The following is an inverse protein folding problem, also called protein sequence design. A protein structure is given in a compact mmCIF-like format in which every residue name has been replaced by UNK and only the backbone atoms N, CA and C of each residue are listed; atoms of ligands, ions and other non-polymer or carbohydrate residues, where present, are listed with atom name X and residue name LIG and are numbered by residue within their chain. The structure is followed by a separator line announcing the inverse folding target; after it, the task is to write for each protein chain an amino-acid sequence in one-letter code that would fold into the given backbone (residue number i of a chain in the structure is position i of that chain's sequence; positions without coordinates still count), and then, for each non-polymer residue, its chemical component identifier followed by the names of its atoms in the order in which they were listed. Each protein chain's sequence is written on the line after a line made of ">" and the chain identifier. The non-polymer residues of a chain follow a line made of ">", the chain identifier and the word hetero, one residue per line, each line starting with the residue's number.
data_IF_762624811454
#
_entry.id   IF_762624811454
#
_cell.length_a   1.000
_cell.length_b   1.000
_cell.length_c   1.000
_cell.angle_alpha   90.00
_cell.angle_beta   90.00
_cell.angle_gamma   90.00
#
_symmetry.space_group_name_H-M   'P 1'
#
loop_
_entity.id
_entity.type
_entity.pdbx_description
1 polymer ?
#
# COMPACT_ATOMS: atom_id res chain seq x y z
N UNK A 1 -9.40 2.21 -10.27
CA UNK A 1 -9.70 1.33 -8.70
C UNK A 1 -9.81 2.53 -7.81
N UNK A 2 -10.77 2.59 -6.92
CA UNK A 2 -11.15 4.44 -5.87
C UNK A 2 -9.69 4.47 -5.23
N UNK A 3 -9.09 3.01 -4.47
CA UNK A 3 -8.10 4.04 -4.21
C UNK A 3 -6.78 4.17 -4.59
N UNK A 4 -6.59 4.31 -6.20
CA UNK A 4 -5.57 5.12 -7.17
C UNK A 4 -6.23 6.30 -7.77
N UNK A 5 -7.39 6.45 -7.47
CA UNK A 5 -8.39 7.59 -7.91
C UNK A 5 -7.70 9.13 -7.84
N UNK A 6 -7.44 10.08 -8.49
CA UNK A 6 -7.00 11.25 -8.39
C UNK A 6 -7.92 12.09 -7.37
N UNK A 7 -7.47 12.36 -6.38
CA UNK A 7 -8.35 13.53 -4.97
C UNK A 7 -8.60 14.67 -6.13
N UNK A 8 -9.86 14.71 -6.03
CA UNK A 8 -10.82 16.02 -6.46
C UNK A 8 -9.87 17.25 -6.22
N UNK A 9 -9.33 17.65 -4.87
CA UNK A 9 -8.88 18.90 -4.85
C UNK A 9 -8.05 19.08 -5.03
N UNK A 10 -6.69 18.27 -5.07
CA UNK A 10 -5.49 18.76 -5.02
C UNK A 10 -4.34 17.83 -6.11
N UNK A 11 -5.18 17.24 -7.04
CA UNK A 11 -4.34 16.61 -7.87
C UNK A 11 -3.13 15.26 -7.38
N UNK A 12 -3.35 14.91 -5.88
CA UNK A 12 -2.87 13.72 -4.89
C UNK A 12 -3.94 12.59 -5.29
N UNK A 13 -3.04 11.33 -5.83
CA UNK A 13 -3.87 10.19 -5.55
C UNK A 13 -4.49 10.02 -4.00
N UNK A 14 -5.52 9.17 -4.23
CA UNK A 14 -6.03 8.73 -3.01
C UNK A 14 -5.50 7.96 -1.35
N UNK A 15 -4.60 7.34 -2.25
CA UNK A 15 -3.84 6.38 -1.51
C UNK A 15 -2.84 7.10 -0.72
N UNK A 16 -2.02 7.94 -1.58
CA UNK A 16 -1.38 9.03 -0.98
C UNK A 16 -1.71 9.65 0.38
N UNK A 17 -2.88 10.29 0.64
CA UNK A 17 -3.12 10.77 1.64
C UNK A 17 -3.72 10.11 2.64
N UNK A 18 -4.57 8.90 2.05
CA UNK A 18 -4.59 7.97 2.94
C UNK A 18 -3.55 7.13 3.68
N UNK A 19 -2.46 6.85 2.86
CA UNK A 19 -1.55 6.31 3.42
C UNK A 19 -0.12 6.58 4.53
N UNK A 20 -0.70 8.66 4.16
CA UNK A 20 0.12 9.44 4.59
C UNK A 20 -0.52 9.53 5.78
N UNK A 21 -1.89 9.78 6.15
CA UNK A 21 -2.51 10.17 7.66
C UNK A 21 -2.83 8.63 8.79
N UNK A 22 -2.75 7.57 7.82
CA UNK A 22 -2.52 5.81 8.65
C UNK A 22 -0.93 6.12 8.84
N UNK A 23 0.04 7.10 8.59
CA UNK A 23 1.37 6.50 9.10
C UNK A 23 1.24 7.58 10.35
N UNK A 24 0.73 8.94 10.39
CA UNK A 24 0.74 10.27 11.06
C UNK A 24 0.19 9.84 12.07
N UNK A 25 -1.08 9.12 12.35
CA UNK A 25 -1.99 8.43 13.33
C UNK A 25 -1.35 7.79 14.86
N UNK A 26 -1.33 8.17 15.72
CA UNK A 26 -1.24 7.62 17.14
C UNK A 26 -2.17 6.94 17.19
N UNK A 27 -2.00 6.06 18.52
CA UNK A 27 -3.06 4.86 18.55
C UNK A 27 -3.72 5.91 19.75
N UNK A 28 -3.89 7.19 19.89
CA UNK A 28 -4.62 7.62 20.09
C UNK A 28 -5.55 8.26 18.83
N UNK A 29 -6.90 8.21 18.76
CA UNK A 29 -7.66 7.83 17.72
C UNK A 29 -7.71 9.60 17.39
N UNK A 30 -6.95 10.13 16.21
CA UNK A 30 -6.63 11.02 15.41
C UNK A 30 -8.31 11.14 15.02
N UNK A 31 -8.96 12.61 15.49
CA UNK A 31 -10.20 13.35 14.49
C UNK A 31 -9.73 13.43 12.98
N UNK A 32 -8.87 13.09 12.31
CA UNK A 32 -8.44 13.19 11.00
C UNK A 32 -8.64 12.02 10.53
N UNK A 33 -8.71 10.61 11.31
CA UNK A 33 -8.55 8.93 11.09
C UNK A 33 -10.28 8.54 11.05
N UNK A 34 -11.16 9.67 11.73
CA UNK A 34 -12.66 9.58 11.87
C UNK A 34 -13.20 9.68 10.33
N UNK A 35 -12.89 10.68 9.87
CA UNK A 35 -13.11 11.02 8.32
C UNK A 35 -12.67 9.70 7.14
N UNK A 36 -11.51 8.69 7.79
CA UNK A 36 -11.59 7.80 6.76
C UNK A 36 -12.55 6.64 7.31
N UNK A 37 -13.14 6.56 8.12
CA UNK A 37 -13.64 5.21 8.85
C UNK A 37 -14.51 5.20 7.35
N UNK A 38 -15.65 5.89 6.84
CA UNK A 38 -16.31 4.87 6.15
C UNK A 38 -15.60 4.57 4.93
N UNK A 39 -14.54 5.20 4.42
CA UNK A 39 -14.21 5.09 3.65
C UNK A 39 -13.03 3.05 3.61
N UNK A 40 -12.30 3.16 5.04
CA UNK A 40 -11.89 2.36 5.21
C UNK A 40 -12.22 1.22 5.83
N UNK A 41 -13.92 1.07 5.91
CA UNK A 41 -14.89 0.25 6.80
C UNK A 41 -15.09 -0.46 4.64
N UNK A 42 -15.59 0.45 3.75
CA UNK A 42 -15.57 -0.16 2.64
C UNK A 42 -14.61 -0.67 1.57
N UNK A 43 -13.44 0.13 2.12
CA UNK A 43 -12.41 -0.86 1.66
C UNK A 43 -12.02 -2.00 2.23
N UNK A 44 -11.73 -1.94 3.55
CA UNK A 44 -11.47 -3.29 4.00
C UNK A 44 -12.78 -4.51 3.85
N UNK A 45 -14.26 -4.07 4.07
CA UNK A 45 -15.00 -4.88 3.36
C UNK A 45 -15.35 -5.26 2.12
N UNK A 46 -14.79 -4.74 0.91
CA UNK A 46 -14.06 -4.90 0.26
C UNK A 46 -13.19 -6.34 -0.37
N UNK A 47 -12.13 -5.53 0.24
CA UNK A 47 -10.97 -6.74 0.49
C UNK A 47 -11.20 -8.11 1.09
N UNK A 48 -12.08 -8.11 1.79
CA UNK A 48 -12.60 -9.60 2.33
C UNK A 48 -12.87 -10.32 1.28
N UNK A 49 -14.01 -9.34 0.29
CA UNK A 49 -14.57 -10.40 -0.63
C UNK A 49 -14.05 -10.81 -2.17
N UNK A 50 -12.62 -10.83 -1.87
CA UNK A 50 -11.51 -10.51 -2.66
C UNK A 50 -11.00 -11.98 -2.30
N UNK A 51 -10.60 -13.25 -2.85
CA UNK A 51 -10.12 -14.33 -2.91
C UNK A 51 -8.92 -14.31 -2.34
N UNK A 52 -8.08 -14.57 -1.24
CA UNK A 52 -6.75 -14.53 -0.76
C UNK A 52 -5.72 -15.41 -1.61
N UNK A 53 -4.59 -15.04 -1.87
CA UNK A 53 -3.85 -16.06 -2.15
C UNK A 53 -2.44 -16.10 -1.31
N UNK A 54 -1.90 -17.03 -1.79
CA UNK A 54 -0.61 -16.92 -1.02
C UNK A 54 0.69 -17.10 -2.09
N UNK A 55 1.29 -15.84 -2.11
CA UNK A 55 2.90 -16.06 -3.04
C UNK A 55 4.00 -15.16 -2.80
N UNK A 56 5.17 -15.16 -3.24
CA UNK A 56 5.65 -14.14 -3.22
C UNK A 56 5.39 -12.73 -3.83
N UNK A 57 5.60 -11.84 -2.79
CA UNK A 57 4.94 -10.28 -3.73
C UNK A 57 6.71 -9.20 -3.23
N UNK A 58 6.88 -8.29 -3.86
CA UNK A 58 7.78 -7.16 -4.36
C UNK A 58 7.08 -6.29 -3.78
N UNK A 59 8.01 -5.31 -2.96
CA UNK A 59 7.60 -4.12 -2.65
C UNK A 59 9.03 -2.95 -2.89
N UNK A 60 8.82 -1.89 -3.92
CA UNK A 60 10.17 -0.71 -3.68
C UNK A 60 10.20 0.25 -2.41
N UNK A 61 10.72 0.73 -2.34
CA UNK A 61 10.74 1.83 -1.49
C UNK A 61 12.00 3.03 -2.02
N UNK A 62 11.78 4.11 -2.26
CA UNK A 62 12.82 4.62 -2.64
C UNK A 62 14.21 5.38 -1.62
N UNK A 63 13.68 5.12 -0.57
CA UNK A 63 14.26 5.42 1.18
C UNK A 63 15.20 4.22 1.62
N UNK A 64 16.70 4.52 1.82
CA UNK A 64 17.13 3.23 2.22
C UNK A 64 16.59 3.22 3.94
N UNK A 65 16.08 1.83 4.06
CA UNK A 65 15.25 1.36 5.60
C UNK A 65 16.25 0.03 5.82
N UNK A 66 17.55 0.17 5.88
CA UNK A 66 18.61 -1.38 6.38
C UNK A 66 18.48 -0.70 8.03
N UNK A 67 18.53 0.63 8.52
CA UNK A 67 18.78 0.65 9.73
C UNK A 67 17.21 0.41 10.44
N UNK A 68 16.29 0.60 9.85
CA UNK A 68 14.74 0.25 10.73
C UNK A 68 14.74 -1.21 10.46
N UNK A 69 15.02 -2.27 9.97
CA UNK A 69 14.76 -3.42 10.10
C UNK A 69 15.64 -4.39 10.86
N UNK A 70 15.75 -4.46 11.80
CA UNK A 70 16.64 -5.56 12.85
C UNK A 70 16.23 -7.19 12.36
N UNK A 71 16.81 -8.29 12.59
CA UNK A 71 17.12 -9.47 12.20
C UNK A 71 16.31 -9.87 13.69
N UNK A 72 15.03 -10.78 12.87
CA UNK A 72 13.97 -11.53 14.01
C UNK A 72 13.04 -10.57 14.67
N UNK A 73 13.32 -9.10 14.13
CA UNK A 73 11.98 -8.23 14.37
C UNK A 73 10.69 -8.43 13.66
N UNK A 74 9.61 -8.17 14.51
CA UNK A 74 8.55 -8.34 14.13
C UNK A 74 7.74 -6.66 14.05
N UNK A 75 7.21 -6.02 12.75
CA UNK A 75 7.21 -4.97 12.66
C UNK A 75 5.79 -4.84 12.27
N UNK A 76 5.23 -3.79 12.01
CA UNK A 76 3.80 -3.34 11.89
C UNK A 76 4.16 -2.17 10.64
N UNK A 77 3.52 -2.30 9.28
CA UNK A 77 3.06 -1.23 8.41
C UNK A 77 1.04 -0.82 9.11
N UNK A 78 1.34 0.59 9.62
CA UNK A 78 0.00 0.98 9.70
C UNK A 78 -0.39 1.47 8.19
N UNK A 79 0.34 1.87 7.34
CA UNK A 79 0.29 2.04 6.03
C UNK A 79 -0.55 0.91 5.23
N UNK A 80 -1.73 0.64 4.27
CA UNK A 80 -2.15 0.04 3.20
C UNK A 80 0.05 -0.40 2.19
N UNK A 81 -0.20 -1.44 1.65
CA UNK A 81 1.03 -2.06 0.97
C UNK A 81 0.86 -2.05 -0.36
N UNK A 82 1.17 -1.53 -1.16
CA UNK A 82 1.10 -1.79 -2.83
C UNK A 82 2.67 -2.43 -2.89
N UNK A 83 2.32 -3.91 -3.32
CA UNK A 83 3.17 -4.64 -3.48
C UNK A 83 2.63 -5.79 -5.39
N UNK A 84 3.79 -5.96 -5.71
CA UNK A 84 3.52 -6.44 -7.19
C UNK A 84 4.01 -8.03 -7.34
N UNK A 85 3.55 -8.95 -8.09
CA UNK A 85 4.41 -10.06 -8.16
C UNK A 85 5.13 -10.30 -9.07
N UNK A 86 5.36 -9.59 -10.05
CA UNK A 86 6.40 -9.42 -11.17
C UNK A 86 7.64 -8.27 -10.35
N UNK A 87 8.75 -8.32 -10.50
CA UNK A 87 9.83 -7.96 -10.05
C UNK A 87 10.63 -7.19 -11.94
N UNK A 88 9.71 -7.98 -12.60
CA UNK A 88 10.18 -6.91 -14.09
C UNK A 88 9.28 -5.57 -14.09
N UNK A 89 8.13 -5.76 -13.34
CA UNK A 89 7.08 -4.49 -13.10
C UNK A 89 7.95 -3.15 -11.79
N UNK A 90 8.59 -3.86 -11.44
CA UNK A 90 9.89 -2.65 -10.21
C UNK A 90 10.38 -1.97 -11.14
N UNK A 91 10.99 -2.74 -11.67
CA UNK A 91 12.60 -2.59 -12.22
C UNK A 91 12.35 -1.70 -13.57
N UNK A 92 10.78 -1.08 -14.11
CA UNK A 92 10.73 0.25 -14.79
C UNK A 92 10.54 1.55 -14.01
N UNK A 93 11.66 2.16 -14.19
CA UNK A 93 11.75 3.33 -14.16
C UNK A 93 10.94 4.01 -12.94
N UNK A 94 9.52 4.18 -12.98
CA UNK A 94 8.78 5.05 -11.99
C UNK A 94 8.59 4.17 -10.88
N UNK A 95 9.12 3.17 -10.08
CA UNK A 95 8.96 2.87 -8.71
C UNK A 95 10.54 2.63 -8.07
N UNK A 96 11.65 3.12 -8.99
CA UNK A 96 12.85 3.29 -8.11
C UNK A 96 12.53 4.68 -9.12
N UNK A 97 12.69 5.62 -8.04
CA UNK A 97 12.86 7.08 -8.25
C UNK A 97 14.63 6.90 -9.06
N UNK A 98 14.88 7.97 -9.36
CA UNK A 98 16.13 8.21 -9.24
C UNK A 98 17.03 8.26 -8.44
N UNK A 99 17.22 7.67 -7.46
CA UNK A 99 17.84 7.41 -6.34
C UNK A 99 18.56 6.02 -6.80
N UNK A 100 19.94 6.36 -6.68
CA UNK A 100 20.53 5.31 -6.35
C UNK A 100 20.66 4.40 -5.24
N UNK A 101 19.90 4.45 -4.30
CA UNK A 101 19.58 4.17 -2.85
C UNK A 101 18.55 3.49 -2.69
N UNK A 102 17.63 2.74 -2.86
CA UNK A 102 16.33 2.09 -2.14
C UNK A 102 16.09 0.99 -1.77
N UNK A 103 15.30 0.64 -0.89
CA UNK A 103 15.13 -1.08 -0.18
C UNK A 103 14.01 -1.79 -1.41
N UNK A 104 14.53 -2.63 -1.56
CA UNK A 104 13.51 -3.89 -2.18
C UNK A 104 13.21 -4.84 -0.90
N UNK A 105 11.79 -4.59 -0.59
CA UNK A 105 11.13 -6.00 0.38
C UNK A 105 10.78 -7.21 -0.53
N UNK A 106 11.30 -7.98 -0.57
CA UNK A 106 10.55 -9.68 -0.34
C UNK A 106 9.75 -10.57 0.32
N UNK A 107 8.70 -10.44 0.45
CA UNK A 107 8.13 -11.04 1.17
C UNK A 107 6.75 -12.18 0.65
N UNK A 108 6.92 -13.12 1.68
CA UNK A 108 6.18 -13.98 1.41
C UNK A 108 4.65 -13.63 1.98
N UNK A 109 3.59 -13.35 1.13
CA UNK A 109 2.15 -12.96 1.41
C UNK A 109 1.50 -14.44 1.69
N UNK A 110 1.10 -14.50 2.43
CA UNK A 110 0.40 -15.47 3.18
C UNK A 110 -1.76 -15.14 3.15
N UNK A 111 -1.78 -14.24 2.65
CA UNK A 111 -3.45 -13.30 2.71
C UNK A 111 -2.90 -11.74 1.82
N UNK A 112 -2.68 -12.00 0.56
CA UNK A 112 -2.76 -11.34 -0.39
C UNK A 112 -3.89 -10.75 -0.96
N UNK A 113 -4.43 -9.69 -1.37
CA UNK A 113 -5.57 -9.67 -2.19
C UNK A 113 -5.48 -8.99 -3.26
N UNK A 114 -5.23 -9.42 -4.20
CA UNK A 114 -5.57 -8.87 -6.15
C UNK A 114 -6.24 -8.13 -6.28
N UNK A 115 -6.15 -6.89 -6.08
CA UNK A 115 -6.66 -5.80 -6.28
C UNK A 115 -6.90 -5.07 -8.36
N UNK A 116 -5.85 -6.01 -8.97
CA UNK A 116 -5.86 -5.46 -10.15
C UNK A 116 -7.33 -6.11 -11.14
N UNK A 117 -7.47 -7.13 -10.44
CA UNK A 117 -9.01 -7.74 -11.31
C UNK A 117 -10.58 -7.21 -11.05
N UNK A 118 -10.48 -6.08 -10.18
CA UNK A 118 -11.11 -5.17 -10.32
C UNK A 118 -11.69 -3.76 -10.59
N UNK A 119 -11.19 -3.80 -11.87
CA UNK A 119 -11.78 -2.78 -12.49
C UNK A 119 -13.37 -3.46 -12.96
N UNK A 120 -13.93 -2.42 -11.88
CA UNK A 120 -15.16 -2.17 -12.64
C UNK A 120 -15.49 -1.55 -13.63
N UNK A 121 -15.32 -2.02 -14.71
CA UNK A 121 -15.91 -1.55 -16.30
C UNK A 121 -17.79 -1.36 -16.01
N UNK A 122 -17.38 -0.10 -15.75
CA UNK A 122 -19.37 0.34 -15.79
C UNK A 122 -19.44 1.01 -17.53
N UNK A 123 -19.99 -0.34 -17.57
CA UNK A 123 -20.99 -0.39 -18.70
C UNK A 123 -22.11 0.51 -18.90
#
# INVERSE_FOLDING_TARGET
>A
MLYTMVSFSNDQPLYEVLNSTLRSVKPEISDQLKLWFLYLKLFIDALTHLPSYREIVYRSVTNDLSDYYELSEKFVWWSFSSCTKSLTTLQSTKFLGNTEIGTLFIIECFSGKEIHQNIFCFR
#
